data_IF_955206373951
#
_entry.id   IF_955206373951
#
_cell.length_a   1.000
_cell.length_b   1.000
_cell.length_c   1.000
_cell.angle_alpha   90.00
_cell.angle_beta   90.00
_cell.angle_gamma   90.00
#
_symmetry.space_group_name_H-M   'P 1'
#
loop_
_entity.id
_entity.type
_entity.pdbx_description
1 polymer ?
#
# COMPACT_ATOMS: atom_id res chain seq x y z
N UNK A 1 28.48 11.41 21.21
CA UNK A 1 27.15 11.28 20.23
C UNK A 1 27.79 9.53 20.23
N UNK A 2 27.37 9.11 20.81
CA UNK A 2 27.13 7.28 20.93
C UNK A 2 25.94 6.80 20.62
N UNK A 3 25.93 5.99 18.66
CA UNK A 3 25.36 5.17 18.40
C UNK A 3 25.09 3.95 18.99
N UNK A 4 23.90 3.94 19.58
CA UNK A 4 23.37 2.72 20.63
C UNK A 4 22.84 1.72 19.62
N UNK A 5 22.98 0.86 20.09
CA UNK A 5 22.99 -0.64 19.21
C UNK A 5 21.79 -1.09 19.29
N UNK A 6 20.74 -1.29 19.18
CA UNK A 6 19.35 -1.61 19.51
C UNK A 6 18.30 -1.89 18.63
N UNK A 7 18.61 -3.14 17.75
CA UNK A 7 18.29 -3.83 17.22
C UNK A 7 18.01 -4.84 18.07
N UNK A 8 17.18 -5.08 19.32
CA UNK A 8 16.84 -6.02 19.55
C UNK A 8 16.14 -7.07 18.93
N UNK A 9 16.12 -7.97 18.24
CA UNK A 9 15.17 -9.02 17.89
C UNK A 9 13.91 -9.50 18.85
N UNK A 10 12.65 -9.59 18.44
CA UNK A 10 11.55 -10.23 18.65
C UNK A 10 10.72 -9.36 19.73
N UNK A 11 9.18 -9.70 18.37
CA UNK A 11 8.37 -9.30 19.00
C UNK A 11 7.81 -7.60 19.52
N UNK A 12 7.73 -7.10 18.41
CA UNK A 12 6.82 -5.56 18.44
C UNK A 12 5.50 -5.80 17.75
N UNK A 13 4.96 -6.89 18.37
CA UNK A 13 3.13 -7.42 17.44
C UNK A 13 2.91 -6.00 17.37
N UNK A 14 2.83 -5.07 16.57
CA UNK A 14 2.27 -3.84 16.10
C UNK A 14 0.70 -4.17 16.37
N UNK A 15 0.07 -4.28 17.34
CA UNK A 15 -1.67 -4.25 17.77
C UNK A 15 -2.23 -2.78 16.84
N UNK A 16 -2.45 -3.28 15.61
CA UNK A 16 -3.21 -2.35 14.38
C UNK A 16 -4.59 -2.67 15.17
N UNK A 17 -5.42 -1.57 15.50
CA UNK A 17 -7.03 -1.62 15.09
C UNK A 17 -7.41 -2.25 14.06
N UNK A 18 -8.55 -2.85 14.30
CA UNK A 18 -8.94 -3.36 12.51
C UNK A 18 -10.10 -1.86 11.60
N UNK A 19 -10.16 -1.32 12.17
CA UNK A 19 -10.13 0.26 11.52
C UNK A 19 -9.44 1.00 10.98
N UNK A 20 -8.05 0.88 11.82
CA UNK A 20 -7.17 1.52 11.81
C UNK A 20 -6.63 0.66 10.27
N UNK A 21 -6.27 -0.64 10.64
CA UNK A 21 -5.77 -1.58 9.38
C UNK A 21 -6.77 -1.33 8.57
N UNK A 22 -8.36 -1.74 8.26
CA UNK A 22 -8.75 -1.52 7.47
C UNK A 22 -8.79 0.26 6.59
N UNK A 23 -8.60 1.25 6.97
CA UNK A 23 -8.06 2.49 6.57
C UNK A 23 -6.93 3.10 5.64
N UNK A 24 -6.68 1.50 5.97
CA UNK A 24 -4.98 1.47 5.08
C UNK A 24 -4.80 1.22 3.71
N UNK A 25 -5.45 0.39 2.87
CA UNK A 25 -6.20 -0.07 2.12
C UNK A 25 -6.90 0.80 1.09
N UNK A 26 -7.59 1.63 2.06
CA UNK A 26 -8.48 3.16 1.53
C UNK A 26 -7.50 4.25 0.96
N UNK A 27 -6.45 4.40 2.23
CA UNK A 27 -5.73 5.62 1.93
C UNK A 27 -4.22 4.93 0.20
N UNK A 28 -4.37 3.89 0.26
CA UNK A 28 -3.38 3.45 -0.39
C UNK A 28 -4.09 3.44 -1.95
N UNK A 29 -5.82 3.34 -2.04
CA UNK A 29 -6.24 3.53 -3.43
C UNK A 29 -6.92 4.85 -3.33
N UNK A 30 -6.81 5.68 -2.69
CA UNK A 30 -6.62 7.08 -2.67
C UNK A 30 -5.53 7.66 -3.43
N UNK A 31 -4.64 7.35 -2.78
CA UNK A 31 -3.09 7.29 -3.40
C UNK A 31 -3.01 7.50 -4.81
N UNK A 32 -3.37 5.94 -5.16
CA UNK A 32 -2.94 5.78 -6.58
C UNK A 32 -4.09 6.79 -7.49
N UNK A 33 -5.34 6.80 -7.31
CA UNK A 33 -5.43 7.75 -8.01
C UNK A 33 -5.16 8.69 -8.23
N UNK A 34 -4.63 9.37 -7.40
CA UNK A 34 -3.70 10.67 -7.30
C UNK A 34 -2.35 10.59 -8.32
N UNK A 35 -1.76 9.44 -8.01
CA UNK A 35 -0.71 8.84 -9.16
C UNK A 35 -1.20 9.03 -10.27
N UNK A 36 -2.20 8.11 -10.70
CA UNK A 36 -3.09 8.31 -12.47
C UNK A 36 -3.12 9.45 -13.05
N UNK A 37 -4.21 9.90 -11.79
CA UNK A 37 -4.03 11.47 -12.20
C UNK A 37 -2.85 12.85 -12.69
N UNK A 38 -1.79 12.14 -12.16
CA UNK A 38 -0.29 12.96 -12.45
C UNK A 38 0.01 12.86 -13.27
N UNK A 39 0.12 11.22 -13.53
CA UNK A 39 0.94 10.78 -14.72
C UNK A 39 0.04 11.20 -15.85
N UNK A 40 -1.26 11.00 -15.97
CA UNK A 40 -1.70 11.64 -17.49
C UNK A 40 -1.34 12.89 -17.64
N UNK A 41 -1.32 13.92 -16.54
CA UNK A 41 -0.83 15.17 -16.60
C UNK A 41 0.40 15.10 -17.46
N UNK A 42 1.46 14.48 -16.95
CA UNK A 42 2.71 14.77 -17.18
C UNK A 42 2.69 14.14 -18.48
N UNK A 43 2.25 13.21 -19.17
CA UNK A 43 2.00 12.75 -20.29
C UNK A 43 1.53 13.56 -21.29
N UNK A 44 0.74 14.32 -20.81
CA UNK A 44 -0.08 15.83 -21.51
C UNK A 44 0.67 16.44 -22.67
N UNK A 45 1.40 17.05 -21.05
CA UNK A 45 2.61 17.99 -20.81
C UNK A 45 3.83 17.61 -21.96
N UNK A 46 4.12 16.60 -21.74
CA UNK A 46 5.22 15.20 -22.66
C UNK A 46 4.99 15.51 -23.90
N UNK A 47 3.80 15.28 -24.32
CA UNK A 47 3.32 15.10 -25.67
C UNK A 47 2.70 16.20 -26.23
N UNK A 48 2.55 17.57 -25.83
CA UNK A 48 2.08 18.84 -26.05
C UNK A 48 3.38 19.17 -27.26
N UNK A 49 2.62 19.04 -28.47
CA UNK A 49 3.22 19.52 -29.67
C UNK A 49 3.22 21.51 -29.77
N UNK A 50 2.77 22.14 -29.44
CA UNK A 50 3.00 23.42 -29.40
C UNK A 50 2.50 24.31 -28.05
N UNK A 51 2.98 25.13 -27.76
CA UNK A 51 2.96 25.77 -26.63
C UNK A 51 2.40 27.12 -27.05
N UNK A 52 2.91 27.73 -27.68
CA UNK A 52 2.90 28.94 -28.54
C UNK A 52 3.69 30.20 -27.77
N UNK A 53 5.23 29.46 -27.45
CA UNK A 53 5.99 30.09 -26.70
C UNK A 53 6.91 30.26 -27.46
N UNK A 54 6.58 30.65 -28.79
CA UNK A 54 8.06 30.86 -29.80
C UNK A 54 8.67 29.57 -30.19
N UNK A 55 8.56 28.87 -29.86
CA UNK A 55 9.16 26.96 -29.78
C UNK A 55 9.71 26.85 -31.27
N UNK A 56 8.95 27.61 -32.19
CA UNK A 56 9.00 27.50 -33.62
C UNK A 56 9.91 28.71 -34.37
N UNK A 57 10.43 29.38 -33.51
CA UNK A 57 10.92 30.72 -34.25
C UNK A 57 12.44 30.79 -33.68
N UNK A 58 13.14 30.33 -34.61
CA UNK A 58 14.55 30.56 -34.36
C UNK A 58 15.79 31.50 -34.09
N UNK A 59 14.54 33.38 -33.67
CA UNK A 59 14.92 33.83 -33.18
C UNK A 59 14.17 34.05 -31.73
N UNK A 60 14.05 33.32 -31.33
CA UNK A 60 13.32 33.30 -29.72
C UNK A 60 13.93 32.16 -29.33
N UNK A 61 15.43 31.80 -28.99
CA UNK A 61 15.62 30.73 -28.45
C UNK A 61 15.31 30.29 -26.53
N UNK A 62 14.47 31.24 -26.22
CA UNK A 62 14.18 30.99 -24.66
C UNK A 62 12.99 29.84 -24.99
N UNK A 63 12.04 30.62 -26.09
CA UNK A 63 11.03 29.43 -26.12
C UNK A 63 11.54 27.99 -26.45
N UNK A 64 12.05 27.41 -26.99
CA UNK A 64 12.46 25.91 -27.17
C UNK A 64 13.02 25.57 -26.19
N UNK A 65 14.00 26.43 -25.56
CA UNK A 65 14.57 25.64 -24.45
C UNK A 65 13.70 25.59 -23.24
N UNK A 66 12.14 26.84 -22.60
CA UNK A 66 11.48 26.56 -22.06
C UNK A 66 10.37 25.17 -21.96
N UNK A 67 10.38 25.09 -23.15
CA UNK A 67 9.47 23.60 -23.57
C UNK A 67 10.60 22.25 -23.90
N UNK A 68 11.48 22.73 -23.93
CA UNK A 68 12.38 21.10 -23.31
C UNK A 68 12.45 21.01 -22.18
N UNK A 69 12.49 22.32 -21.09
CA UNK A 69 12.57 22.02 -20.03
C UNK A 69 11.03 21.22 -19.05
N UNK A 70 10.29 22.03 -19.72
CA UNK A 70 8.71 21.28 -19.50
C UNK A 70 8.53 19.74 -19.97
N UNK A 71 9.07 19.47 -20.77
CA UNK A 71 8.74 17.80 -21.42
C UNK A 71 9.91 17.38 -20.49
N UNK A 72 11.23 17.69 -20.45
CA UNK A 72 12.40 16.86 -19.14
C UNK A 72 11.84 16.61 -17.73
N UNK A 73 11.15 17.93 -17.45
CA UNK A 73 10.28 17.57 -16.40
C UNK A 73 8.99 16.73 -15.85
N UNK A 74 7.99 17.03 -16.76
CA UNK A 74 7.12 15.81 -17.38
C UNK A 74 7.41 14.26 -17.54
N UNK A 75 8.20 14.27 -18.17
CA UNK A 75 9.27 12.66 -17.94
C UNK A 75 9.39 12.30 -16.59
N UNK A 76 10.23 12.89 -15.99
CA UNK A 76 11.27 13.06 -14.55
C UNK A 76 9.68 12.53 -13.62
N UNK A 77 8.64 13.58 -13.67
CA UNK A 77 7.48 13.31 -12.94
C UNK A 77 7.16 11.67 -13.63
N UNK A 78 6.21 11.55 -14.52
CA UNK A 78 6.05 10.30 -15.18
C UNK A 78 6.60 9.15 -14.51
N UNK A 79 8.20 9.02 -15.01
CA UNK A 79 8.45 7.74 -13.82
C UNK A 79 8.89 8.14 -12.39
N UNK A 80 8.86 9.03 -11.99
CA UNK A 80 8.23 9.16 -10.27
C UNK A 80 7.26 8.80 -9.93
N UNK A 81 5.58 8.84 -10.83
CA UNK A 81 4.63 8.39 -10.56
C UNK A 81 4.24 6.76 -10.74
N UNK A 82 5.30 6.39 -11.63
CA UNK A 82 5.41 4.76 -11.67
C UNK A 82 6.21 4.16 -11.25
N UNK A 83 7.02 4.61 -10.53
CA UNK A 83 7.82 3.86 -9.24
C UNK A 83 6.56 4.21 -8.11
N UNK A 84 6.30 4.81 -7.62
CA UNK A 84 5.24 5.03 -6.81
C UNK A 84 4.10 3.86 -6.34
N UNK A 85 3.39 3.56 -7.88
CA UNK A 85 2.48 3.07 -7.94
C UNK A 85 2.93 1.54 -7.98
N UNK A 86 4.20 0.83 -8.21
CA UNK A 86 5.02 0.00 -8.21
C UNK A 86 4.92 -0.21 -6.66
N UNK A 87 5.63 0.84 -5.76
CA UNK A 87 5.57 0.42 -4.47
C UNK A 87 4.38 0.46 -3.57
N UNK A 88 3.41 1.44 -4.12
CA UNK A 88 1.98 0.91 -3.29
C UNK A 88 1.17 0.33 -3.84
N UNK A 89 1.48 -0.78 -4.59
CA UNK A 89 0.38 -2.23 -5.10
C UNK A 89 1.57 -3.38 -4.69
N UNK A 90 2.73 -3.37 -3.93
CA UNK A 90 3.28 -4.19 -3.40
C UNK A 90 3.13 -4.38 -2.42
N UNK A 91 2.91 -2.72 -1.45
CA UNK A 91 2.32 -2.88 -0.37
C UNK A 91 1.29 -3.40 0.46
N UNK A 92 0.18 -3.23 -0.77
CA UNK A 92 -1.04 -3.38 -0.37
C UNK A 92 -1.24 -5.07 -1.25
N UNK A 93 -0.40 -5.59 -1.46
CA UNK A 93 -0.51 -7.16 -2.08
C UNK A 93 0.03 -7.62 -0.23
N UNK A 94 1.63 -7.16 -0.13
CA UNK A 94 1.56 -7.39 1.66
C UNK A 94 0.86 -6.98 2.63
N UNK A 95 -0.04 -6.36 2.37
CA UNK A 95 -1.06 -5.66 3.20
C UNK A 95 -2.17 -6.66 2.91
N UNK A 96 -2.90 -7.35 2.14
CA UNK A 96 -3.88 -7.85 1.57
C UNK A 96 -3.52 -9.54 2.20
N UNK A 97 -1.94 -10.03 2.33
CA UNK A 97 -1.57 -11.35 2.43
C UNK A 97 -1.57 -11.01 3.87
N UNK A 98 -1.52 -10.38 4.91
CA UNK A 98 -0.98 -9.76 6.23
C UNK A 98 -2.72 -10.31 6.57
N UNK A 99 -3.79 -9.60 6.19
CA UNK A 99 -5.17 -9.63 6.55
C UNK A 99 -5.69 -11.02 6.24
N UNK A 100 -5.57 -11.70 5.16
CA UNK A 100 -5.75 -13.16 5.08
C UNK A 100 -5.05 -14.20 5.84
N UNK A 101 -3.93 -13.50 6.49
CA UNK A 101 -3.37 -14.87 7.21
C UNK A 101 -3.60 -14.53 9.22
N UNK A 102 -4.68 -13.15 9.49
CA UNK A 102 -4.92 -12.69 10.39
C UNK A 102 -6.54 -13.37 10.35
N UNK A 103 -7.44 -13.18 9.42
CA UNK A 103 -8.46 -14.13 9.85
C UNK A 103 -8.51 -15.33 9.96
N UNK A 104 -7.75 -16.04 9.21
CA UNK A 104 -7.32 -17.62 9.03
C UNK A 104 -7.17 -17.74 10.32
N UNK A 105 -5.95 -17.14 11.49
CA UNK A 105 -5.50 -17.56 12.73
C UNK A 105 -6.40 -17.57 13.35
N UNK A 106 -7.67 -16.76 13.43
CA UNK A 106 -8.71 -16.22 13.87
C UNK A 106 -9.69 -17.19 13.96
N UNK A 107 -10.12 -17.98 12.88
CA UNK A 107 -11.06 -19.01 12.43
C UNK A 107 -10.17 -20.14 12.85
N UNK A 108 -8.80 -20.48 12.49
CA UNK A 108 -8.40 -21.75 12.90
C UNK A 108 -8.77 -21.87 14.94
N UNK A 109 -8.43 -20.38 15.68
CA UNK A 109 -8.46 -20.79 17.16
C UNK A 109 -9.80 -20.85 17.48
N UNK A 110 -10.71 -20.55 16.98
CA UNK A 110 -12.38 -20.23 17.05
C UNK A 110 -12.74 -21.57 17.14
N UNK A 111 -12.12 -22.47 15.80
CA UNK A 111 -12.22 -24.03 15.88
C UNK A 111 -11.58 -24.68 16.99
N UNK A 112 -11.05 -24.65 17.26
CA UNK A 112 -9.59 -25.34 18.13
C UNK A 112 -10.79 -25.37 19.82
N UNK A 113 -11.08 -23.88 19.89
CA UNK A 113 -11.77 -23.71 20.92
C UNK A 113 -12.88 -24.64 21.42
N UNK A 114 -14.01 -24.49 20.55
CA UNK A 114 -15.05 -25.48 20.29
C UNK A 114 -15.24 -26.44 19.96
N UNK A 115 -14.03 -27.57 19.27
CA UNK A 115 -13.82 -28.98 19.50
C UNK A 115 -13.05 -29.09 21.15
N UNK A 116 -12.41 -28.05 22.01
CA UNK A 116 -11.92 -28.30 23.29
C UNK A 116 -12.83 -28.17 24.12
N UNK A 117 -14.64 -27.25 24.06
CA UNK A 117 -15.39 -27.02 24.46
C UNK A 117 -16.61 -28.03 24.63
N UNK A 118 -16.60 -28.88 23.23
CA UNK A 118 -17.19 -29.90 22.68
C UNK A 118 -16.81 -31.16 23.46
N UNK A 119 -14.91 -31.29 23.53
CA UNK A 119 -14.71 -32.29 24.16
C UNK A 119 -14.48 -32.38 26.08
N UNK A 120 -14.70 -31.24 26.50
CA UNK A 120 -15.08 -31.32 27.60
C UNK A 120 -16.53 -31.49 28.04
N UNK A 121 -17.56 -30.69 27.21
CA UNK A 121 -18.96 -31.10 27.37
C UNK A 121 -19.36 -32.62 27.23
N UNK A 122 -18.36 -33.32 26.83
CA UNK A 122 -18.51 -34.88 25.89
C UNK A 122 -18.05 -35.82 27.73
N UNK A 123 -16.90 -34.63 28.50
CA UNK A 123 -16.87 -35.42 29.65
C UNK A 123 -17.71 -34.74 30.86
N UNK A 124 -18.93 -35.32 30.76
CA UNK A 124 -19.77 -35.23 32.22
C UNK A 124 -19.23 -36.36 32.97
N UNK A 125 -18.77 -35.83 34.59
CA UNK A 125 -18.04 -36.65 35.29
C UNK A 125 -18.76 -37.42 36.12
N UNK A 126 -20.27 -36.95 35.84
CA UNK A 126 -21.31 -37.37 36.56
C UNK A 126 -22.56 -38.68 35.64
N UNK A 127 -21.97 -38.82 34.57
CA UNK A 127 -22.76 -39.64 33.52
C UNK A 127 -22.28 -41.46 33.96
N UNK A 128 -21.63 -41.40 35.25
CA UNK A 128 -21.73 -43.11 35.71
C UNK A 128 -22.52 -43.12 36.56
N UNK A 129 -23.69 -44.13 36.67
CA UNK A 129 -23.66 -44.66 37.88
C UNK A 129 -25.34 -44.73 38.34
N UNK A 130 -26.13 -44.29 37.30
CA UNK A 130 -27.50 -44.93 37.94
C UNK A 130 -28.20 -46.61 37.28
N UNK A 131 -27.73 -47.35 38.39
CA UNK A 131 -28.02 -48.68 38.26
C UNK A 131 -28.94 -48.88 39.48
#
# INVERSE_FOLDING_TARGET
MRFGDEWGGGDSAVVVRPEEFAGIDRACVMFLEVVESVSLLAGQISSQMHWGLGEGDGRLISGPTLVGRFRETAEAVGAAMETHRRIVGDFREAHRLARDRLVAVDEEWALRLADAEAALGTRDPFAVGAR
#
